data_IF_613930481906
#
_entry.id   IF_613930481906
#
_cell.length_a   1.000
_cell.length_b   1.000
_cell.length_c   1.000
_cell.angle_alpha   90.00
_cell.angle_beta   90.00
_cell.angle_gamma   90.00
#
_symmetry.space_group_name_H-M   'P 1'
#
loop_
_entity.id
_entity.type
_entity.pdbx_description
1 polymer ?
#
# COMPACT_ATOMS: atom_id res chain seq x y z
N UNK A 1 16.79 -1.35 -4.57
CA UNK A 1 15.63 -0.77 -5.00
C UNK A 1 15.85 -1.04 -6.36
N UNK A 2 14.72 -1.47 -7.43
CA UNK A 2 14.72 -1.91 -8.42
C UNK A 2 14.02 -0.99 -9.35
N UNK A 3 13.11 -0.42 -8.73
CA UNK A 3 11.82 0.59 -9.36
C UNK A 3 12.01 2.22 -9.20
N UNK A 4 11.85 2.61 -8.99
CA UNK A 4 11.67 4.55 -8.96
C UNK A 4 10.41 4.47 -8.14
N UNK A 5 10.91 5.17 -6.50
CA UNK A 5 9.98 5.02 -5.64
C UNK A 5 8.47 6.40 -6.17
N UNK A 6 7.52 6.26 -5.57
CA UNK A 6 6.51 7.01 -6.30
C UNK A 6 5.59 7.90 -5.47
N UNK A 7 5.40 8.89 -5.42
CA UNK A 7 5.45 10.48 -4.60
C UNK A 7 3.77 10.38 -4.74
N UNK A 8 3.44 10.37 -3.87
CA UNK A 8 1.65 10.63 -3.90
C UNK A 8 1.11 11.04 -2.83
N UNK A 9 0.45 12.22 -2.70
CA UNK A 9 -0.21 12.26 -1.54
C UNK A 9 0.90 12.55 0.26
N UNK A 10 1.85 13.20 -0.28
CA UNK A 10 2.71 13.60 0.97
C UNK A 10 3.32 11.99 0.98
N UNK A 11 3.54 11.10 0.22
CA UNK A 11 3.85 9.91 0.80
C UNK A 11 4.70 9.04 0.02
N UNK A 12 5.69 8.54 0.21
CA UNK A 12 6.47 7.74 -0.64
C UNK A 12 6.46 6.35 -0.50
N UNK A 13 6.08 5.71 -1.67
CA UNK A 13 5.81 4.53 -1.77
C UNK A 13 6.73 3.67 -2.69
N UNK A 14 7.28 2.81 -2.32
CA UNK A 14 8.19 1.61 -2.99
C UNK A 14 8.62 0.70 -2.93
N UNK A 15 8.53 -0.66 -3.46
CA UNK A 15 8.83 -1.91 -3.65
C UNK A 15 10.31 -2.22 -3.07
N UNK A 16 10.64 -3.12 -2.41
CA UNK A 16 11.67 -3.64 -1.47
C UNK A 16 12.14 -5.22 -2.68
N UNK A 17 13.65 -5.14 -2.41
CA UNK A 17 13.59 -6.90 -3.28
C UNK A 17 14.76 -7.31 -2.20
N UNK A 18 14.19 -8.67 -1.68
CA UNK A 18 15.34 -9.44 -0.81
C UNK A 18 15.43 -10.69 -1.65
N UNK A 19 16.52 -10.81 -2.70
CA UNK A 19 16.54 -11.91 -3.69
C UNK A 19 17.05 -13.14 -2.30
N UNK A 20 16.49 -14.52 -3.02
CA UNK A 20 16.91 -15.61 -2.29
C UNK A 20 18.27 -16.07 -2.95
N UNK A 21 18.72 -17.28 -2.28
CA UNK A 21 20.04 -17.99 -2.82
C UNK A 21 19.69 -19.04 -3.34
N UNK A 22 18.27 -19.61 -3.36
CA UNK A 22 17.68 -20.81 -4.01
C UNK A 22 16.96 -20.70 -5.66
N UNK A 23 17.99 -21.47 -6.37
CA UNK A 23 17.28 -21.08 -8.12
C UNK A 23 16.20 -21.93 -8.28
N UNK A 24 15.26 -22.47 -7.26
CA UNK A 24 14.01 -23.05 -7.27
C UNK A 24 12.89 -22.17 -6.90
N UNK A 25 13.46 -20.54 -6.28
CA UNK A 25 12.53 -19.82 -5.59
C UNK A 25 12.53 -18.80 -6.70
N UNK A 26 10.84 -18.10 -6.89
CA UNK A 26 10.79 -17.64 -8.18
C UNK A 26 11.52 -15.86 -7.72
N UNK A 27 12.79 -15.43 -7.72
CA UNK A 27 13.51 -14.60 -7.25
C UNK A 27 14.03 -14.23 -5.92
N UNK A 28 13.08 -14.24 -4.82
CA UNK A 28 13.23 -13.96 -3.48
C UNK A 28 11.36 -13.34 -3.18
N UNK A 29 12.01 -12.69 -2.01
CA UNK A 29 10.41 -12.05 -1.73
C UNK A 29 10.72 -10.39 -1.84
N UNK A 30 9.51 -9.88 -1.01
CA UNK A 30 9.86 -8.25 -1.16
C UNK A 30 8.73 -7.34 -0.92
N UNK A 31 8.70 -6.12 -0.12
CA UNK A 31 7.66 -5.70 0.07
C UNK A 31 7.07 -4.41 -0.59
N UNK A 32 5.86 -4.08 -0.25
CA UNK A 32 5.38 -2.35 -0.53
C UNK A 32 5.31 -1.71 0.24
N UNK A 33 6.12 -0.68 0.40
CA UNK A 33 6.42 0.18 1.68
C UNK A 33 5.99 1.43 1.16
N UNK A 34 5.57 2.22 2.53
CA UNK A 34 4.30 3.50 2.50
C UNK A 34 5.45 4.16 3.56
N UNK A 35 5.93 5.29 3.49
CA UNK A 35 6.49 6.30 4.34
C UNK A 35 6.04 7.39 4.10
N UNK A 36 5.81 8.41 5.15
CA UNK A 36 6.05 10.05 4.74
C UNK A 36 7.21 10.46 4.27
N UNK A 37 6.89 11.33 2.68
CA UNK A 37 7.67 11.14 2.41
C UNK A 37 8.91 12.60 2.65
N UNK A 38 8.40 13.06 3.76
CA UNK A 38 9.36 14.48 4.37
C UNK A 38 10.43 14.00 5.41
N UNK A 39 10.17 12.94 5.82
CA UNK A 39 10.99 12.54 7.19
C UNK A 39 11.56 11.24 6.75
N UNK A 40 10.62 10.67 6.04
CA UNK A 40 11.18 8.86 5.60
C UNK A 40 10.68 8.39 6.70
N UNK A 41 9.55 8.62 7.82
CA UNK A 41 9.50 7.58 9.15
C UNK A 41 7.98 6.75 8.71
N UNK A 42 7.50 6.15 9.46
CA UNK A 42 6.07 5.69 9.58
C UNK A 42 5.24 6.62 9.28
N UNK A 43 3.92 6.86 8.52
CA UNK A 43 3.08 7.42 8.87
C UNK A 43 2.49 7.47 10.04
N UNK A 44 1.80 8.88 10.16
CA UNK A 44 0.79 8.86 11.82
C UNK A 44 -1.05 8.51 11.94
N UNK A 45 -1.18 8.21 10.97
CA UNK A 45 -2.35 7.43 10.76
C UNK A 45 -1.88 6.15 10.17
N UNK A 46 -2.91 4.63 10.07
CA UNK A 46 -3.45 3.92 9.58
C UNK A 46 -3.69 4.14 8.23
N UNK A 47 -2.76 3.42 7.16
CA UNK A 47 -2.78 3.97 6.08
C UNK A 47 -3.92 2.46 5.37
N UNK A 48 -3.35 1.62 5.57
CA UNK A 48 -3.81 0.31 5.34
C UNK A 48 -4.90 -0.53 6.10
N UNK A 49 -5.93 -1.08 5.29
CA UNK A 49 -6.90 -2.35 6.06
C UNK A 49 -6.17 -3.66 6.11
N UNK A 50 -6.10 -3.68 7.15
CA UNK A 50 -5.20 -4.98 7.56
C UNK A 50 -6.22 -6.07 8.43
N UNK A 51 -7.36 -5.80 8.42
CA UNK A 51 -8.58 -6.75 8.77
C UNK A 51 -9.48 -7.08 8.19
N UNK A 52 -9.48 -6.48 6.66
CA UNK A 52 -10.33 -6.49 5.79
C UNK A 52 -11.59 -6.17 6.31
N UNK A 53 -12.00 -4.94 7.07
CA UNK A 53 -13.05 -4.87 7.68
C UNK A 53 -13.65 -3.05 6.78
N UNK A 54 -12.61 -2.77 5.87
CA UNK A 54 -13.36 -1.48 4.84
C UNK A 54 -13.04 -0.28 5.80
N UNK A 55 -12.76 -0.39 6.89
CA UNK A 55 -12.38 1.06 7.88
C UNK A 55 -11.05 1.11 8.20
N UNK A 56 -10.40 2.92 8.33
CA UNK A 56 -9.02 2.60 8.45
C UNK A 56 -8.70 3.42 9.69
N UNK A 57 -8.90 2.36 10.91
CA UNK A 57 -9.25 2.59 12.27
C UNK A 57 -8.06 1.62 13.38
N UNK A 58 -8.10 2.48 14.70
CA UNK A 58 -7.16 1.58 15.32
C UNK A 58 -7.17 0.28 15.54
N UNK A 59 -8.23 -0.51 14.99
CA UNK A 59 -8.13 -2.05 15.06
C UNK A 59 -6.91 -2.73 13.95
N UNK A 60 -6.17 -1.55 12.81
CA UNK A 60 -5.45 -1.56 12.11
C UNK A 60 -4.26 -1.85 12.74
N UNK A 61 -3.60 -1.45 13.44
CA UNK A 61 -2.44 -1.40 14.20
C UNK A 61 -2.24 -3.26 14.39
N UNK A 62 -0.83 -3.00 13.98
CA UNK A 62 -0.34 -4.68 14.61
C UNK A 62 0.20 -4.48 15.96
N UNK A 63 -0.35 -5.20 16.65
CA UNK A 63 0.28 -5.57 18.23
C UNK A 63 2.03 -6.46 17.83
N UNK A 64 2.89 -5.66 18.32
CA UNK A 64 4.29 -6.28 18.37
C UNK A 64 4.76 -6.92 19.75
N UNK A 65 4.27 -6.51 21.13
CA UNK A 65 3.85 -7.01 22.06
C UNK A 65 3.47 -8.60 22.88
N UNK A 66 2.61 -8.41 22.15
CA UNK A 66 1.66 -9.93 22.12
C UNK A 66 0.23 -9.58 23.02
N UNK A 67 -0.02 -8.72 23.40
CA UNK A 67 -1.01 -8.13 24.57
C UNK A 67 -2.59 -8.42 23.59
N UNK A 68 -2.75 -8.97 22.79
CA UNK A 68 -3.65 -8.39 21.73
C UNK A 68 -4.49 -7.08 21.41
N UNK A 69 -3.44 -6.03 21.83
CA UNK A 69 -3.44 -5.17 21.12
C UNK A 69 -2.85 -4.12 20.22
N UNK A 70 -3.23 -3.28 19.07
CA UNK A 70 -2.84 -2.61 17.99
C UNK A 70 -1.84 -1.84 18.80
N UNK A 71 -0.37 -1.99 18.43
CA UNK A 71 0.74 -0.86 19.16
C UNK A 71 0.85 0.07 18.27
N UNK A 72 0.88 -0.22 16.78
CA UNK A 72 1.95 0.40 15.61
C UNK A 72 1.80 0.55 14.59
N UNK A 73 1.09 1.71 13.40
CA UNK A 73 0.51 1.38 12.45
C UNK A 73 1.85 0.99 11.26
N UNK A 74 0.99 0.30 10.15
CA UNK A 74 1.64 -0.79 9.29
C UNK A 74 2.69 0.67 8.21
N UNK A 75 3.71 0.61 7.81
CA UNK A 75 4.11 1.13 6.54
C UNK A 75 4.76 -0.06 5.30
N UNK A 76 4.13 -1.38 5.55
CA UNK A 76 5.02 -2.43 4.58
C UNK A 76 4.18 -3.23 3.88
N UNK A 77 3.64 -3.60 3.31
CA UNK A 77 3.11 -5.25 2.91
C UNK A 77 4.02 -6.02 2.06
N UNK A 78 3.75 -6.93 2.38
CA UNK A 78 4.43 -8.36 1.67
C UNK A 78 3.44 -8.89 1.07
N UNK A 79 3.69 -8.96 -0.27
CA UNK A 79 2.49 -10.03 -0.99
C UNK A 79 1.75 -11.67 -0.52
N UNK A 80 0.62 -11.72 -0.48
CA UNK A 80 0.52 -13.07 0.50
C UNK A 80 0.89 -14.09 0.59
N UNK A 81 1.00 -14.47 -1.25
CA UNK A 81 2.10 -15.55 -2.09
C UNK A 81 3.52 -15.44 -1.73
N UNK A 82 3.80 -14.15 -1.39
CA UNK A 82 5.39 -14.24 -1.40
C UNK A 82 5.99 -13.86 -2.78
N UNK A 83 7.27 -13.94 -3.23
CA UNK A 83 7.89 -13.22 -4.51
C UNK A 83 7.90 -11.49 -4.28
N UNK A 84 8.81 -10.76 -5.24
CA UNK A 84 9.22 -9.69 -5.49
C UNK A 84 8.06 -8.78 -6.09
N UNK A 85 7.50 -7.72 -4.85
CA UNK A 85 5.87 -7.21 -5.37
C UNK A 85 6.87 -5.96 -6.98
N UNK A 86 6.16 -5.66 -8.03
CA UNK A 86 6.27 -4.69 -8.96
C UNK A 86 5.64 -3.19 -8.01
N UNK A 87 5.98 -2.58 -8.87
CA UNK A 87 5.20 -0.68 -8.70
C UNK A 87 4.10 -1.00 -9.05
N UNK A 88 2.88 -0.36 -7.52
CA UNK A 88 1.74 -0.86 -7.69
C UNK A 88 0.83 0.18 -8.71
N UNK A 89 -0.42 -0.76 -9.64
CA UNK A 89 -0.98 0.30 -10.06
C UNK A 89 -1.96 0.90 -8.36
N UNK A 90 -2.06 2.28 -8.70
CA UNK A 90 -2.82 2.95 -7.86
C UNK A 90 -4.45 3.28 -8.35
N UNK A 91 -5.62 2.80 -7.61
CA UNK A 91 -6.90 3.29 -8.07
C UNK A 91 -8.05 3.69 -6.99
N UNK A 92 -8.23 5.05 -7.35
CA UNK A 92 -9.36 5.49 -6.20
C UNK A 92 -10.67 4.64 -6.13
N UNK A 93 -11.42 4.50 -5.32
CA UNK A 93 -12.60 3.56 -5.13
C UNK A 93 -14.09 5.16 -4.78
N UNK A 94 -14.09 5.00 -6.58
CA UNK A 94 -15.53 6.31 -6.75
C UNK A 94 -16.45 6.06 -5.66
N UNK A 95 -16.95 4.80 -5.02
CA UNK A 95 -17.95 4.62 -3.90
C UNK A 95 -18.20 5.18 -2.53
N UNK A 96 -16.76 5.22 -2.18
CA UNK A 96 -16.58 5.59 -1.02
C UNK A 96 -15.95 7.20 -1.19
N UNK A 97 -15.69 7.88 -2.22
CA UNK A 97 -14.58 9.11 -2.22
C UNK A 97 -14.89 10.44 -1.64
N UNK A 98 -16.26 10.74 -1.52
CA UNK A 98 -17.35 11.82 -0.77
C UNK A 98 -17.37 11.06 0.70
N UNK A 99 -16.93 9.85 1.00
CA UNK A 99 -17.46 9.69 2.44
C UNK A 99 -16.13 10.10 3.35
N UNK A 100 -16.20 9.99 4.83
CA UNK A 100 -15.59 10.55 5.94
C UNK A 100 -14.31 9.15 5.72
N UNK A 101 -14.41 8.26 5.19
CA UNK A 101 -13.46 6.83 4.86
C UNK A 101 -13.55 6.83 3.51
N UNK A 102 -12.95 7.39 2.72
CA UNK A 102 -12.20 7.15 1.07
C UNK A 102 -11.23 6.62 1.06
N UNK A 103 -11.50 5.16 0.13
CA UNK A 103 -10.64 4.40 -0.14
C UNK A 103 -10.13 4.12 -1.71
N UNK A 104 -8.86 3.49 -1.48
CA UNK A 104 -7.97 3.28 -3.11
C UNK A 104 -7.63 2.18 -3.09
N UNK A 105 -7.23 1.49 -3.64
CA UNK A 105 -6.56 -0.16 -3.74
C UNK A 105 -5.20 -0.05 -4.67
N UNK A 106 -4.33 -0.16 -4.37
CA UNK A 106 -2.83 -0.83 -4.78
C UNK A 106 -2.98 -2.15 -5.20
N UNK A 107 -2.74 -2.40 -6.91
CA UNK A 107 -2.76 -4.12 -7.13
C UNK A 107 -1.23 -3.89 -7.11
N UNK A 108 -0.37 -4.92 -6.99
CA UNK A 108 1.07 -5.36 -7.21
C UNK A 108 1.25 -6.77 -7.83
N UNK A 109 1.72 -6.46 -9.36
CA UNK A 109 1.98 -8.08 -9.53
C UNK A 109 3.06 -8.65 -8.22
N UNK A 110 3.29 -9.45 -8.74
CA UNK A 110 4.51 -10.79 -8.14
C UNK A 110 5.26 -11.48 -8.93
N UNK A 111 6.57 -11.78 -8.32
CA UNK A 111 7.45 -12.89 -9.28
C UNK A 111 6.80 -13.83 -9.62
N UNK A 112 6.15 -14.47 -8.60
CA UNK A 112 5.67 -15.74 -9.06
C UNK A 112 4.39 -15.76 -10.00
N UNK A 113 3.89 -14.53 -10.42
CA UNK A 113 3.03 -14.49 -11.27
C UNK A 113 1.13 -14.17 -10.74
N UNK A 114 1.30 -13.73 -8.98
CA UNK A 114 0.26 -13.35 -8.77
C UNK A 114 0.13 -12.13 -8.71
N UNK A 115 -1.29 -11.41 -8.61
CA UNK A 115 -1.22 -10.23 -8.39
C UNK A 115 -1.86 -10.58 -7.00
N UNK A 116 -1.42 -9.45 -5.75
CA UNK A 116 -2.21 -8.95 -4.61
C UNK A 116 -2.70 -7.41 -4.67
N UNK A 117 -3.70 -7.82 -4.39
CA UNK A 117 -4.83 -6.31 -3.88
C UNK A 117 -4.70 -6.15 -2.23
N UNK A 118 -4.13 -4.67 -1.92
CA UNK A 118 -4.19 -3.89 -0.95
C UNK A 118 -5.37 -2.85 -0.51
N UNK A 119 -5.89 -2.72 0.20
CA UNK A 119 -6.68 -2.03 0.32
C UNK A 119 -6.61 -0.78 1.41
N UNK A 120 -6.22 0.56 0.81
CA UNK A 120 -5.72 1.32 1.46
C UNK A 120 -6.83 2.97 1.59
N UNK A 121 -6.18 3.73 2.75
CA UNK A 121 -6.55 4.98 3.12
C UNK A 121 -6.91 5.79 1.98
N UNK A 122 -7.54 6.48 1.11
CA UNK A 122 -7.10 7.58 -0.02
C UNK A 122 -7.18 8.89 0.94
N UNK A 123 -6.76 10.38 0.09
CA UNK A 123 -6.92 11.32 1.00
C UNK A 123 -8.10 11.78 0.36
N UNK A 124 -9.04 12.18 1.33
CA UNK A 124 -10.17 12.97 0.91
C UNK A 124 -10.21 14.48 0.46
N UNK A 125 -8.64 14.59 -0.21
CA UNK A 125 -8.70 16.33 -0.93
C UNK A 125 -7.99 16.17 -2.21
N UNK A 126 -7.63 14.51 -2.67
CA UNK A 126 -6.65 14.10 -4.00
C UNK A 126 -7.19 14.59 -5.06
N UNK A 127 -8.38 15.17 -5.34
CA UNK A 127 -8.76 15.55 -6.11
C UNK A 127 -9.15 16.84 -6.99
N UNK A 128 -7.60 17.52 -6.89
CA UNK A 128 -7.70 18.31 -7.79
C UNK A 128 -7.34 17.95 -9.47
N UNK A 129 -7.83 16.91 -9.59
CA UNK A 129 -7.63 16.57 -11.20
C UNK A 129 -9.11 16.37 -11.50
N UNK A 130 -9.62 17.83 -12.44
CA UNK A 130 -10.44 17.50 -13.54
C UNK A 130 -10.01 17.09 -14.93
N UNK A 131 -11.34 15.49 -14.98
CA UNK A 131 -10.91 15.02 -15.89
C UNK A 131 -10.86 15.67 -17.32
N UNK A 132 -10.44 15.32 -18.49
CA UNK A 132 -10.73 15.91 -19.75
C UNK A 132 -11.88 15.31 -20.43
N UNK A 133 -12.14 15.73 -20.88
CA UNK A 133 -13.47 15.47 -21.85
C UNK A 133 -13.52 16.32 -23.56
N UNK A 134 -12.68 15.42 -24.60
CA UNK A 134 -12.88 15.65 -25.94
C UNK A 134 -14.40 15.89 -25.87
N UNK A 135 -14.74 17.38 -26.70
CA UNK A 135 -15.93 17.97 -26.88
C UNK A 135 -15.37 17.93 -28.75
N UNK A 136 -16.24 16.69 -29.38
CA UNK A 136 -16.30 17.20 -30.64
C UNK A 136 -17.80 17.77 -31.15
#
# INVERSE_FOLDING_TARGET
MIHAPVLRHGRVIFTTLIPSGDVCEAGGSGWVMELDAATGGRLDYTPVDTNDDNLFNPEDLVDIDGDGKGDVYVSGFQPKDGGIPTPPAMLEDPTTYNTDNPREFKYTGTSKGGVDLITEKNNPWSNTRYSWREVH
#
